data_IF_190255736895
#
_entry.id   IF_190255736895
#
_cell.length_a   1.000
_cell.length_b   1.000
_cell.length_c   1.000
_cell.angle_alpha   90.00
_cell.angle_beta   90.00
_cell.angle_gamma   90.00
#
_symmetry.space_group_name_H-M   'P 1'
#
loop_
_entity.id
_entity.type
_entity.pdbx_description
1 polymer ?
#
# COMPACT_ATOMS: atom_id res chain seq x y z
N UNK A 1 11.81 -9.31 10.32
CA UNK A 1 11.85 -7.54 10.91
C UNK A 1 10.87 -7.40 11.88
N UNK A 2 11.19 -6.44 13.21
CA UNK A 2 9.73 -5.98 13.89
C UNK A 2 9.67 -4.37 13.67
N UNK A 3 9.13 -3.90 12.50
CA UNK A 3 9.30 -2.49 11.79
C UNK A 3 8.41 -1.93 12.87
N UNK A 4 8.65 -0.47 13.89
CA UNK A 4 7.88 -0.04 14.01
C UNK A 4 6.36 0.58 13.73
N UNK A 5 6.35 0.62 12.63
CA UNK A 5 5.53 1.45 11.57
C UNK A 5 4.38 -0.47 11.12
N UNK A 6 4.68 -1.18 11.40
CA UNK A 6 3.55 -2.19 11.04
C UNK A 6 2.62 -2.50 10.88
N UNK A 7 1.49 -2.19 9.95
CA UNK A 7 0.23 -2.14 9.97
C UNK A 7 -0.21 -3.44 10.62
N UNK A 8 0.39 -4.31 9.87
CA UNK A 8 -0.49 -5.95 10.11
C UNK A 8 0.27 -6.31 11.30
N UNK A 9 0.93 -5.90 12.11
CA UNK A 9 1.69 -6.19 13.59
C UNK A 9 2.66 -7.92 13.22
N UNK A 10 3.34 -8.02 11.90
CA UNK A 10 3.94 -8.98 11.11
C UNK A 10 5.12 -9.31 12.16
N UNK A 11 5.45 -10.61 12.53
CA UNK A 11 6.31 -11.11 13.24
C UNK A 11 6.93 -12.61 13.13
N UNK A 12 6.38 -13.41 14.56
CA UNK A 12 5.87 -15.08 13.93
C UNK A 12 5.12 -15.48 12.91
N UNK A 13 5.80 -16.68 12.44
CA UNK A 13 4.51 -17.25 11.44
C UNK A 13 3.59 -17.67 12.32
N UNK A 14 2.10 -17.22 11.75
CA UNK A 14 0.94 -18.10 12.56
C UNK A 14 1.26 -19.35 11.35
N UNK A 15 0.52 -20.20 12.83
CA UNK A 15 -0.04 -21.73 12.40
C UNK A 15 -1.05 -21.79 11.67
N UNK A 16 -1.64 -21.28 11.58
CA UNK A 16 -3.27 -21.82 10.65
C UNK A 16 -3.08 -20.59 9.84
N UNK A 17 -1.90 -20.56 8.81
CA UNK A 17 -1.94 -19.82 7.34
C UNK A 17 -2.60 -20.51 6.16
N UNK A 18 -2.98 -20.37 5.54
CA UNK A 18 -3.50 -20.39 4.31
C UNK A 18 -2.19 -21.20 3.58
N UNK A 19 -2.57 -22.34 3.65
CA UNK A 19 -1.67 -24.18 2.69
C UNK A 19 -2.09 -23.54 1.68
N UNK A 20 -0.34 -24.35 0.60
CA UNK A 20 -0.18 -24.48 -0.53
C UNK A 20 -1.35 -24.09 -1.70
N UNK A 21 -2.62 -25.19 -1.29
CA UNK A 21 -3.06 -25.89 -2.06
C UNK A 21 -4.91 -24.28 -1.67
N UNK A 22 -4.81 -24.08 -0.22
CA UNK A 22 -5.71 -22.74 -0.74
C UNK A 22 -5.42 -21.49 -0.93
N UNK A 23 -4.13 -21.51 -1.10
CA UNK A 23 -3.28 -20.85 -1.82
C UNK A 23 -3.86 -20.35 -3.44
N UNK A 24 -3.65 -21.73 -4.12
CA UNK A 24 -4.32 -21.76 -5.11
C UNK A 24 -5.32 -21.98 -5.34
N UNK A 25 -6.15 -22.30 -4.85
CA UNK A 25 -7.36 -22.54 -5.10
C UNK A 25 -7.98 -20.84 -5.14
N UNK A 26 -7.40 -20.20 -3.81
CA UNK A 26 -7.89 -18.59 -3.77
C UNK A 26 -7.14 -17.73 -5.19
N UNK A 27 -5.81 -17.90 -5.54
CA UNK A 27 -5.89 -17.46 -6.42
C UNK A 27 -6.03 -17.85 -7.86
N UNK A 28 -7.14 -19.03 -8.09
CA UNK A 28 -7.83 -19.22 -8.76
C UNK A 28 -9.35 -18.36 -9.01
N UNK A 29 -9.87 -18.49 -7.58
CA UNK A 29 -11.02 -17.00 -7.24
C UNK A 29 -10.75 -16.01 -7.56
N UNK A 30 -9.52 -15.79 -7.32
CA UNK A 30 -9.23 -13.72 -7.28
C UNK A 30 -8.92 -13.67 -9.12
N UNK A 31 -8.26 -14.64 -9.91
CA UNK A 31 -8.56 -14.52 -11.45
C UNK A 31 -10.09 -15.02 -12.04
N UNK A 32 -10.83 -15.79 -10.87
CA UNK A 32 -12.48 -15.21 -11.71
C UNK A 32 -13.15 -14.07 -10.98
N UNK A 33 -12.18 -13.56 -10.00
CA UNK A 33 -13.31 -11.92 -10.19
C UNK A 33 -12.55 -11.18 -10.82
N UNK A 34 -12.04 -11.50 -11.85
CA UNK A 34 -11.70 -10.47 -12.84
C UNK A 34 -10.17 -9.39 -12.71
N UNK A 35 -9.40 -9.82 -11.29
CA UNK A 35 -8.04 -9.09 -11.08
C UNK A 35 -7.19 -9.74 -11.99
N UNK A 36 -6.34 -8.69 -12.18
CA UNK A 36 -5.54 -8.49 -12.93
C UNK A 36 -3.93 -8.98 -12.47
N UNK A 37 -3.91 -8.65 -11.07
CA UNK A 37 -2.89 -8.33 -10.62
C UNK A 37 -2.94 -8.80 -9.08
N UNK A 38 -1.78 -9.75 -8.69
CA UNK A 38 -1.62 -10.08 -7.28
C UNK A 38 -0.62 -9.58 -6.35
N UNK A 39 -0.31 -9.12 -5.53
CA UNK A 39 0.83 -8.68 -4.72
C UNK A 39 0.82 -9.75 -3.58
N UNK A 40 2.30 -10.60 -3.38
CA UNK A 40 2.38 -11.21 -2.39
C UNK A 40 2.94 -10.36 -1.63
N UNK A 41 2.75 -10.37 -0.28
CA UNK A 41 2.98 -9.13 0.89
C UNK A 41 2.68 -9.66 2.12
N UNK A 42 2.75 -9.22 3.40
CA UNK A 42 2.47 -10.23 4.61
C UNK A 42 3.12 -9.81 5.52
N UNK A 43 4.22 -10.20 6.56
CA UNK A 43 5.37 -10.21 7.04
C UNK A 43 6.47 -9.57 6.12
N UNK A 44 6.98 -10.55 6.05
CA UNK A 44 8.37 -10.51 4.86
C UNK A 44 8.11 -11.96 3.80
N UNK A 45 7.57 -11.97 2.17
CA UNK A 45 7.18 -12.78 1.59
C UNK A 45 8.26 -14.29 1.48
N UNK A 46 8.92 -13.65 1.22
CA UNK A 46 10.32 -14.39 1.13
C UNK A 46 10.78 -15.46 2.08
N UNK A 47 9.96 -15.63 2.95
CA UNK A 47 10.36 -16.52 3.90
C UNK A 47 8.99 -17.53 4.26
N UNK A 48 8.06 -17.61 3.01
CA UNK A 48 7.47 -18.32 2.67
C UNK A 48 8.21 -19.24 1.79
N UNK A 49 7.80 -20.14 2.28
CA UNK A 49 8.27 -21.45 1.27
C UNK A 49 7.86 -21.62 0.41
N UNK A 50 6.46 -21.66 0.05
CA UNK A 50 6.08 -21.76 -1.36
C UNK A 50 5.70 -20.84 -2.15
N UNK A 51 6.20 -19.67 -1.65
CA UNK A 51 6.12 -18.20 -3.03
C UNK A 51 6.23 -18.27 -4.29
N UNK A 52 7.28 -19.20 -4.34
CA UNK A 52 7.73 -19.23 -5.79
C UNK A 52 7.02 -20.10 -6.51
N UNK A 53 6.07 -20.97 -6.10
CA UNK A 53 4.98 -21.83 -6.22
C UNK A 53 4.01 -21.48 -6.78
N UNK A 54 3.04 -20.18 -5.54
CA UNK A 54 2.18 -19.63 -5.48
C UNK A 54 2.50 -18.16 -6.90
N UNK A 55 3.56 -17.86 -7.02
CA UNK A 55 3.93 -17.01 -7.93
C UNK A 55 3.94 -17.19 -9.37
N UNK A 56 4.38 -18.58 -9.67
CA UNK A 56 4.31 -19.49 -11.45
C UNK A 56 2.92 -19.69 -11.06
N UNK A 57 2.19 -20.39 -10.08
CA UNK A 57 0.51 -20.58 -10.22
C UNK A 57 -0.04 -19.34 -10.79
N UNK A 58 0.28 -18.31 -10.16
CA UNK A 58 -0.44 -17.29 -10.58
C UNK A 58 -0.30 -16.73 -12.19
N UNK A 59 1.00 -16.34 -12.03
CA UNK A 59 1.33 -16.49 -13.61
C UNK A 59 0.84 -17.21 -14.91
N UNK A 60 0.80 -18.68 -14.41
CA UNK A 60 0.39 -19.69 -15.43
C UNK A 60 -1.01 -19.20 -15.37
N UNK A 61 -1.86 -19.07 -14.49
CA UNK A 61 -3.51 -18.37 -14.92
C UNK A 61 -3.39 -16.56 -15.56
N UNK A 62 -2.49 -16.48 -15.91
CA UNK A 62 -2.42 -15.23 -16.78
C UNK A 62 -2.95 -13.79 -15.81
N UNK A 63 -2.47 -13.95 -13.85
CA UNK A 63 -2.50 -13.20 -13.23
C UNK A 63 -0.64 -12.54 -13.15
N UNK A 64 -0.65 -11.30 -12.79
CA UNK A 64 0.75 -10.33 -12.84
C UNK A 64 0.86 -10.22 -11.37
N UNK A 65 1.82 -11.37 -10.50
CA UNK A 65 2.51 -11.64 -9.46
C UNK A 65 3.53 -10.58 -9.02
N UNK A 66 3.58 -9.49 -8.54
CA UNK A 66 4.15 -8.48 -8.02
C UNK A 66 4.67 -8.88 -6.69
N UNK A 67 5.75 -8.85 -5.67
CA UNK A 67 6.23 -8.78 -5.00
C UNK A 67 6.32 -7.25 -3.72
N UNK A 68 5.51 -7.37 -2.33
CA UNK A 68 5.96 -6.09 -1.19
C UNK A 68 6.90 -7.02 -0.68
N UNK A 69 8.10 -6.16 -0.15
CA UNK A 69 8.95 -6.83 0.32
C UNK A 69 9.94 -6.00 0.74
N UNK A 70 10.81 -6.40 2.49
CA UNK A 70 11.77 -5.44 2.80
C UNK A 70 12.89 -5.20 1.87
N UNK A 71 13.18 -5.94 0.89
CA UNK A 71 14.19 -6.57 -0.07
C UNK A 71 15.37 -7.21 0.43
N UNK A 72 15.43 -7.46 1.82
CA UNK A 72 16.55 -7.89 2.63
C UNK A 72 17.43 -9.40 2.23
N UNK A 73 16.50 -10.34 1.61
CA UNK A 73 16.53 -11.37 1.43
C UNK A 73 16.21 -11.53 -0.40
N UNK A 74 16.63 -10.75 -0.86
CA UNK A 74 16.83 -11.14 -2.11
C UNK A 74 18.33 -11.19 -2.32
N UNK A 75 18.75 -11.89 -2.44
CA UNK A 75 20.03 -12.68 -2.76
C UNK A 75 19.95 -13.27 -4.23
N UNK A 76 20.70 -13.46 -5.28
CA UNK A 76 20.99 -13.82 -6.48
C UNK A 76 20.25 -14.76 -7.02
N UNK A 77 19.98 -15.98 -6.16
CA UNK A 77 19.40 -17.15 -6.61
C UNK A 77 17.79 -16.82 -6.07
N UNK A 78 17.39 -15.69 -5.03
CA UNK A 78 16.19 -15.60 -5.04
C UNK A 78 15.58 -14.68 -5.86
N UNK A 79 16.50 -14.20 -6.86
CA UNK A 79 16.46 -12.87 -7.63
C UNK A 79 15.82 -13.87 -8.99
N UNK A 80 16.49 -14.68 -9.17
CA UNK A 80 16.16 -15.63 -10.18
C UNK A 80 15.20 -16.53 -10.36
N UNK A 81 14.79 -16.75 -8.79
CA UNK A 81 13.78 -17.75 -8.66
C UNK A 81 12.38 -17.10 -8.98
N UNK A 82 12.35 -15.41 -8.59
CA UNK A 82 11.31 -14.73 -8.62
C UNK A 82 10.86 -14.57 -10.29
N UNK A 83 12.48 -14.31 -11.16
CA UNK A 83 12.51 -14.26 -12.39
C UNK A 83 11.71 -15.45 -13.15
N UNK A 84 11.59 -16.38 -12.56
CA UNK A 84 11.41 -17.82 -13.16
C UNK A 84 9.80 -17.66 -12.99
N UNK A 85 9.50 -17.53 -11.42
CA UNK A 85 8.35 -17.52 -11.30
C UNK A 85 7.37 -16.63 -11.68
N UNK A 86 7.29 -15.93 -12.28
CA UNK A 86 6.74 -15.31 -13.43
C UNK A 86 6.55 -13.53 -12.63
N UNK A 87 7.64 -13.07 -11.59
CA UNK A 87 7.36 -11.77 -10.78
C UNK A 87 7.31 -10.77 -11.94
N UNK A 88 6.68 -9.58 -11.82
CA UNK A 88 6.88 -8.68 -12.95
C UNK A 88 7.65 -7.15 -12.23
N UNK A 89 7.16 -7.05 -11.05
CA UNK A 89 7.91 -5.80 -9.77
C UNK A 89 8.34 -6.42 -8.46
N UNK A 90 8.43 -5.47 -7.66
CA UNK A 90 8.58 -5.44 -6.52
C UNK A 90 8.55 -3.56 -6.09
N UNK A 91 8.01 -3.90 -4.87
CA UNK A 91 7.66 -2.85 -4.33
C UNK A 91 8.65 -2.85 -2.74
N UNK A 92 10.08 -2.34 -2.90
CA UNK A 92 10.66 -1.92 -1.82
C UNK A 92 10.91 -0.89 -0.90
N UNK A 93 10.80 -1.52 0.31
CA UNK A 93 10.87 -0.39 1.65
C UNK A 93 12.06 0.48 1.61
N UNK A 94 12.04 1.91 1.53
CA UNK A 94 13.01 2.38 2.57
C UNK A 94 12.75 3.93 3.01
N UNK A 95 12.99 3.87 3.83
CA UNK A 95 12.22 5.01 4.94
C UNK A 95 13.26 6.57 4.90
N UNK A 96 14.52 5.78 5.26
CA UNK A 96 15.56 6.88 5.32
C UNK A 96 16.46 6.34 4.19
N UNK A 97 17.48 7.87 3.57
CA UNK A 97 18.37 7.26 3.09
C UNK A 97 19.66 7.86 4.27
N UNK A 98 19.37 7.70 5.33
CA UNK A 98 20.29 7.61 6.38
C UNK A 98 20.45 6.11 6.81
N UNK A 99 21.50 5.24 6.65
CA UNK A 99 21.45 3.94 7.10
C UNK A 99 21.17 3.30 8.67
N UNK A 100 21.47 4.21 9.18
CA UNK A 100 21.82 3.84 10.96
C UNK A 100 19.82 4.80 11.09
N UNK A 101 19.21 5.29 10.64
CA UNK A 101 18.02 5.60 10.97
C UNK A 101 16.86 4.89 10.28
N UNK A 102 17.18 4.27 9.20
CA UNK A 102 16.71 3.20 8.55
C UNK A 102 16.44 1.81 8.93
N UNK A 103 17.69 1.57 9.49
CA UNK A 103 17.68 0.23 10.14
C UNK A 103 16.89 0.42 11.38
N UNK A 104 17.12 1.51 12.21
CA UNK A 104 16.63 1.78 13.68
C UNK A 104 15.18 1.83 13.75
N UNK A 105 14.39 2.25 12.83
CA UNK A 105 12.79 2.17 12.30
C UNK A 105 12.11 0.96 11.83
N UNK A 106 13.37 0.02 11.14
CA UNK A 106 13.16 -1.29 10.61
C UNK A 106 13.49 -1.92 11.76
N UNK A 107 14.13 -2.20 12.94
CA UNK A 107 14.57 -3.28 13.66
C UNK A 107 15.31 -3.78 13.03
N UNK A 108 16.16 -3.21 12.32
CA UNK A 108 17.21 -4.48 11.89
C UNK A 108 18.47 -4.06 11.04
N UNK A 109 19.23 -4.32 11.81
CA UNK A 109 20.97 -3.81 11.60
C UNK A 109 21.60 -4.08 9.96
N UNK A 110 22.12 -3.22 9.52
CA UNK A 110 22.69 -3.62 8.20
C UNK A 110 21.06 -3.73 6.88
N UNK A 111 19.70 -3.45 7.55
CA UNK A 111 18.70 -3.49 6.41
C UNK A 111 19.29 -2.77 4.99
N UNK A 112 19.23 -1.58 5.83
CA UNK A 112 19.60 -0.66 4.42
C UNK A 112 20.65 -1.53 3.05
N UNK A 113 21.92 -1.39 3.40
CA UNK A 113 22.64 -1.96 2.68
C UNK A 113 21.95 -3.49 2.00
N UNK A 114 21.51 -4.48 2.87
CA UNK A 114 21.38 -4.97 2.47
C UNK A 114 20.34 -5.53 1.01
N UNK A 115 19.23 -4.50 1.70
CA UNK A 115 18.13 -4.02 0.52
C UNK A 115 18.63 -3.40 -1.20
N UNK A 116 19.56 -2.33 -0.63
CA UNK A 116 20.21 -1.99 -2.04
C UNK A 116 20.63 -3.10 -2.64
N UNK A 117 21.38 -4.28 -1.80
CA UNK A 117 21.99 -5.38 -2.94
C UNK A 117 20.66 -6.30 -3.42
N UNK A 118 20.04 -6.57 -2.76
CA UNK A 118 18.63 -7.22 -3.04
C UNK A 118 17.90 -6.36 -4.64
N UNK A 119 18.53 -4.63 -4.45
CA UNK A 119 17.43 -4.05 -5.58
C UNK A 119 18.65 -4.60 -6.86
N UNK A 120 20.10 -4.32 -6.94
CA UNK A 120 20.75 -4.56 -7.33
C UNK A 120 21.12 -6.03 -8.19
N UNK A 121 20.49 -7.09 -7.32
CA UNK A 121 19.96 -8.32 -7.73
C UNK A 121 18.63 -8.58 -8.68
N UNK A 122 17.61 -7.95 -8.35
CA UNK A 122 16.28 -7.81 -9.46
C UNK A 122 17.06 -6.83 -10.75
N UNK A 123 17.26 -5.73 -10.75
CA UNK A 123 18.18 -5.47 -11.84
C UNK A 123 18.66 -6.51 -12.43
N UNK A 124 19.53 -7.46 -12.31
CA UNK A 124 20.49 -8.27 -12.67
C UNK A 124 19.45 -9.40 -14.04
N UNK A 125 18.20 -9.55 -12.85
CA UNK A 125 17.46 -10.34 -13.79
C UNK A 125 16.27 -9.57 -14.54
N UNK A 126 16.34 -8.34 -14.54
CA UNK A 126 15.72 -7.16 -15.43
C UNK A 126 14.13 -7.52 -14.81
N UNK A 127 14.04 -7.58 -13.38
CA UNK A 127 12.92 -7.27 -12.54
C UNK A 127 12.30 -5.69 -11.76
N UNK A 128 11.51 -5.22 -12.70
CA UNK A 128 11.22 -3.72 -12.36
C UNK A 128 11.13 -3.62 -10.74
N UNK A 129 11.59 -2.71 -10.29
CA UNK A 129 10.76 -2.02 -9.12
C UNK A 129 10.49 -0.80 -8.39
N UNK A 130 9.71 -0.44 -7.06
CA UNK A 130 9.24 0.72 -7.07
C UNK A 130 9.97 1.11 -5.49
N UNK A 131 10.21 2.09 -5.00
CA UNK A 131 10.57 2.76 -3.34
C UNK A 131 9.16 3.11 -2.57
N UNK A 132 9.09 2.51 -1.35
CA UNK A 132 8.20 2.49 -1.00
C UNK A 132 8.83 3.26 0.46
N UNK A 133 8.13 4.13 1.33
CA UNK A 133 8.58 4.84 2.44
C UNK A 133 7.22 5.24 2.73
N UNK A 134 7.44 4.85 4.36
CA UNK A 134 6.04 5.36 5.30
C UNK A 134 6.77 6.53 5.72
N UNK A 135 6.08 7.78 5.16
CA UNK A 135 6.50 8.92 6.19
C UNK A 135 5.98 9.52 7.33
N UNK A 136 6.83 9.78 8.32
CA UNK A 136 6.47 10.62 9.80
C UNK A 136 7.43 11.81 9.77
N UNK A 137 7.09 12.10 10.67
CA UNK A 137 7.61 13.86 10.78
C UNK A 137 9.35 13.57 11.06
N UNK A 138 9.70 13.02 11.52
CA UNK A 138 11.63 12.46 11.71
C UNK A 138 12.14 12.43 10.09
N UNK A 139 11.33 11.54 9.39
CA UNK A 139 11.40 11.69 7.85
C UNK A 139 11.07 12.24 7.22
N UNK A 140 10.06 13.34 7.09
CA UNK A 140 9.65 14.29 6.34
C UNK A 140 10.34 15.20 5.35
N UNK A 141 11.44 15.51 5.88
CA UNK A 141 12.27 16.37 5.07
C UNK A 141 13.30 15.67 4.53
N UNK A 142 13.07 14.56 4.69
CA UNK A 142 14.03 13.54 3.44
C UNK A 142 13.44 13.01 2.02
N UNK A 143 11.54 13.60 1.76
CA UNK A 143 11.44 13.03 1.46
C UNK A 143 11.37 13.25 -0.63
N UNK A 144 11.83 14.49 -0.73
CA UNK A 144 12.19 15.03 -1.98
C UNK A 144 13.92 14.27 -2.18
N UNK A 145 14.47 14.11 -1.84
CA UNK A 145 15.64 13.32 -1.29
C UNK A 145 15.70 12.06 -1.88
N UNK A 146 14.54 11.00 -1.18
CA UNK A 146 14.73 9.69 -1.13
C UNK A 146 14.05 10.16 -2.81
N UNK A 147 12.89 11.17 -3.40
CA UNK A 147 12.31 10.65 -4.49
C UNK A 147 13.58 10.50 -5.58
N UNK A 148 14.26 11.85 -5.51
CA UNK A 148 15.60 11.91 -6.49
C UNK A 148 16.59 10.34 -6.44
N UNK A 149 16.99 9.81 -5.30
CA UNK A 149 17.40 8.82 -4.79
C UNK A 149 16.64 7.52 -5.65
N UNK A 150 15.08 7.43 -5.57
CA UNK A 150 14.84 6.68 -6.42
C UNK A 150 14.90 6.49 -7.90
N UNK A 151 15.14 7.51 -8.15
CA UNK A 151 14.67 8.25 -10.00
C UNK A 151 16.49 7.46 -10.39
N UNK A 152 16.94 7.71 -9.43
CA UNK A 152 18.85 7.70 -9.74
C UNK A 152 19.02 6.22 -9.94
N UNK A 153 18.20 5.31 -9.03
CA UNK A 153 18.54 4.05 -8.42
C UNK A 153 18.06 3.15 -9.57
N UNK A 154 16.92 3.86 -10.11
CA UNK A 154 16.18 3.08 -11.66
C UNK A 154 14.85 2.39 -11.64
N UNK A 155 14.79 3.14 -10.35
CA UNK A 155 13.18 2.84 -9.87
C UNK A 155 11.77 3.42 -10.54
N UNK A 156 11.08 2.59 -10.98
CA UNK A 156 9.71 2.94 -11.47
C UNK A 156 8.60 4.07 -11.56
N UNK A 157 8.84 3.96 -10.00
CA UNK A 157 7.88 4.94 -9.03
C UNK A 157 8.37 5.19 -7.78
N UNK A 158 7.96 5.96 -6.98
CA UNK A 158 7.83 6.70 -5.48
C UNK A 158 7.04 6.35 -4.89
N UNK A 159 6.56 5.54 -4.50
CA UNK A 159 5.32 5.30 -3.65
C UNK A 159 5.82 5.76 -1.87
N UNK A 160 5.42 7.54 -1.70
CA UNK A 160 5.17 7.74 -0.21
C UNK A 160 3.25 7.39 0.58
N UNK A 161 3.91 6.29 1.22
CA UNK A 161 3.03 5.94 2.34
C UNK A 161 2.48 6.81 3.96
N UNK A 162 1.40 7.74 3.83
CA UNK A 162 0.68 8.16 5.26
C UNK A 162 0.64 7.61 6.17
N UNK A 163 0.79 7.57 7.01
CA UNK A 163 0.52 6.65 8.33
C UNK A 163 -0.98 6.41 8.71
N UNK A 164 -1.50 5.33 9.06
CA UNK A 164 -2.88 5.17 9.20
C UNK A 164 -2.60 4.30 10.89
N UNK A 165 -2.70 4.74 11.19
CA UNK A 165 -1.94 4.06 13.27
C UNK A 165 -3.14 2.44 12.89
N UNK A 166 -2.12 1.30 12.32
CA UNK A 166 -3.11 0.18 12.86
C UNK A 166 -1.87 -1.13 12.85
N UNK A 167 -2.05 -2.16 13.71
CA UNK A 167 -1.18 -3.49 14.05
C UNK A 167 -0.03 -2.45 15.08
N UNK A 168 1.10 -2.67 14.65
CA UNK A 168 2.22 -1.69 15.90
C UNK A 168 2.12 -0.06 15.34
N UNK A 169 1.79 0.07 14.39
CA UNK A 169 1.29 1.96 14.06
C UNK A 169 0.97 2.31 15.15
N UNK A 170 0.07 1.98 16.08
CA UNK A 170 -0.75 2.35 16.95
C UNK A 170 0.02 3.01 17.83
N UNK A 171 1.18 2.36 18.09
CA UNK A 171 1.93 2.86 19.77
C UNK A 171 2.70 3.91 18.86
N UNK A 172 3.56 4.17 17.53
CA UNK A 172 3.85 5.58 17.20
C UNK A 172 3.10 6.88 16.59
N UNK A 173 1.70 6.58 16.49
CA UNK A 173 0.94 8.10 16.27
C UNK A 173 1.07 8.74 16.32
N UNK A 174 1.52 9.62 17.45
CA UNK A 174 2.17 10.37 17.90
C UNK A 174 3.39 11.02 17.17
N UNK A 175 4.57 10.13 16.00
CA UNK A 175 5.03 10.14 15.00
C UNK A 175 4.31 10.74 13.62
N UNK A 176 3.15 10.31 13.54
CA UNK A 176 2.37 10.58 12.32
C UNK A 176 2.25 12.17 12.02
N UNK A 177 2.46 12.52 10.80
CA UNK A 177 2.47 13.74 10.59
C UNK A 177 1.23 14.54 11.22
N UNK A 178 1.35 15.67 11.67
CA UNK A 178 -0.14 16.32 11.72
C UNK A 178 -0.85 17.19 10.52
N UNK A 179 -2.11 17.42 10.68
CA UNK A 179 -3.11 17.35 9.69
C UNK A 179 -2.48 18.86 8.87
N UNK A 180 -2.14 19.76 9.32
CA UNK A 180 -1.55 20.74 8.66
C UNK A 180 -0.52 20.48 7.45
N UNK A 181 0.82 19.55 8.75
CA UNK A 181 1.98 19.45 7.69
C UNK A 181 1.91 18.18 6.41
N UNK A 182 0.36 17.43 6.57
CA UNK A 182 0.35 16.46 5.41
C UNK A 182 -0.04 17.14 4.40
N UNK A 183 -0.36 18.29 4.82
CA UNK A 183 -1.47 18.54 3.33
C UNK A 183 -0.57 19.72 2.66
N UNK A 184 0.68 20.35 3.53
CA UNK A 184 1.48 20.97 2.93
C UNK A 184 2.72 19.59 2.39
N UNK A 185 2.74 18.77 3.15
CA UNK A 185 3.82 17.78 2.12
C UNK A 185 2.96 17.14 1.12
N UNK A 186 1.67 17.00 0.92
CA UNK A 186 1.66 16.55 -0.26
C UNK A 186 1.49 17.88 -0.96
N UNK A 187 1.26 19.07 -1.11
CA UNK A 187 1.91 19.93 -1.79
C UNK A 187 2.73 20.06 -2.50
N UNK A 188 3.93 19.36 -1.67
CA UNK A 188 5.41 20.25 -1.78
C UNK A 188 5.52 18.25 -3.02
N UNK A 189 5.41 17.15 -2.47
CA UNK A 189 5.25 15.88 -3.00
C UNK A 189 5.07 16.50 -4.74
N UNK A 190 3.61 17.12 -4.94
CA UNK A 190 3.65 17.32 -6.47
C UNK A 190 3.83 18.51 -7.09
N UNK A 191 4.49 19.12 -6.23
CA UNK A 191 5.73 20.12 -6.76
C UNK A 191 6.96 19.29 -7.48
N UNK A 192 7.27 18.80 -6.64
CA UNK A 192 8.22 17.64 -7.05
C UNK A 192 8.19 16.87 -7.87
N UNK A 193 7.07 15.98 -8.58
CA UNK A 193 6.50 15.77 -9.06
C UNK A 193 6.72 16.10 -10.77
N UNK A 194 6.70 17.90 -10.63
CA UNK A 194 6.72 18.39 -12.25
C UNK A 194 8.39 18.51 -12.57
N UNK A 195 9.76 17.76 -11.50
CA UNK A 195 10.39 17.81 -11.93
C UNK A 195 11.22 16.36 -11.98
N UNK A 196 9.97 15.14 -11.89
CA UNK A 196 10.06 13.78 -12.13
C UNK A 196 9.87 13.09 -13.19
N UNK A 197 10.86 12.22 -13.74
CA UNK A 197 10.57 11.03 -14.78
C UNK A 197 9.74 10.45 -14.10
N UNK A 198 9.71 10.23 -12.88
CA UNK A 198 9.39 8.41 -12.35
C UNK A 198 7.94 9.02 -11.58
N UNK A 199 7.20 8.43 -11.54
CA UNK A 199 6.01 8.92 -10.86
C UNK A 199 6.18 8.87 -9.39
N UNK A 200 5.74 9.88 -8.56
CA UNK A 200 5.30 9.95 -6.96
C UNK A 200 3.75 9.74 -6.70
N UNK A 201 3.52 8.93 -5.89
CA UNK A 201 2.58 8.06 -5.93
C UNK A 201 2.50 8.40 -4.25
N UNK A 202 1.70 9.67 -3.44
CA UNK A 202 1.33 9.32 -2.53
C UNK A 202 0.04 8.49 -1.74
N UNK A 203 0.26 7.58 -0.98
CA UNK A 203 -0.47 6.25 -0.69
C UNK A 203 -1.18 6.55 0.48
N UNK A 204 -2.31 6.13 1.27
CA UNK A 204 -3.34 6.82 2.00
C UNK A 204 -3.51 7.92 1.91
N UNK A 205 -3.57 8.54 1.37
CA UNK A 205 -3.41 10.07 0.99
C UNK A 205 -4.08 10.66 -0.53
N UNK A 206 -5.76 10.10 -0.49
CA UNK A 206 -6.00 10.21 -1.74
C UNK A 206 -6.57 11.71 -1.72
N UNK A 207 -6.08 12.74 -1.35
CA UNK A 207 -6.44 14.28 -1.38
C UNK A 207 -5.23 14.40 -2.59
N UNK A 208 -4.46 13.84 -2.56
CA UNK A 208 -3.04 14.07 -3.83
C UNK A 208 -3.91 14.46 -4.84
N UNK A 209 -4.86 13.82 -5.52
CA UNK A 209 -6.37 13.89 -6.73
C UNK A 209 -6.31 15.22 -6.99
N UNK A 210 -6.84 15.82 -5.86
CA UNK A 210 -6.89 17.30 -5.62
C UNK A 210 -5.62 18.28 -5.91
N UNK A 211 -4.86 18.06 -5.09
CA UNK A 211 -3.73 19.07 -5.25
C UNK A 211 -3.10 18.73 -6.32
N UNK A 212 -3.04 17.68 -7.14
CA UNK A 212 -2.40 17.57 -8.77
C UNK A 212 -3.24 18.53 -9.45
N UNK A 213 -4.44 18.50 -9.42
CA UNK A 213 -5.88 18.56 -10.40
C UNK A 213 -5.21 19.97 -10.21
N UNK A 214 -5.50 21.09 -9.10
CA UNK A 214 -5.00 22.45 -8.66
C UNK A 214 -3.72 22.59 -9.34
N UNK A 215 -2.77 21.69 -9.53
CA UNK A 215 -1.66 22.22 -9.93
C UNK A 215 -1.02 21.77 -11.61
N UNK A 216 -2.07 21.30 -12.26
CA UNK A 216 -2.56 21.14 -13.88
C UNK A 216 -1.56 20.05 -14.16
N UNK A 217 -1.03 18.67 -13.38
CA UNK A 217 -0.41 17.97 -13.00
C UNK A 217 -1.12 16.69 -13.84
N UNK A 218 -0.95 15.98 -14.68
CA UNK A 218 -1.68 14.29 -15.31
C UNK A 218 -0.86 12.91 -14.71
N UNK A 219 -1.36 12.86 -13.95
CA UNK A 219 -1.07 12.14 -13.32
C UNK A 219 -1.64 10.52 -13.83
N UNK A 220 -0.32 9.46 -13.95
CA UNK A 220 -1.08 8.41 -14.30
C UNK A 220 -2.27 7.53 -13.58
N UNK A 221 -2.35 7.53 -12.20
CA UNK A 221 -3.39 7.38 -10.83
C UNK A 221 -4.39 8.45 -11.19
N UNK A 222 -5.52 8.19 -11.43
CA UNK A 222 -6.70 8.94 -11.41
C UNK A 222 -7.36 8.40 -10.13
N UNK A 223 -7.57 7.46 -9.36
CA UNK A 223 -8.06 7.55 -8.10
C UNK A 223 -7.41 7.39 -6.92
N UNK A 224 -7.58 8.10 -5.94
CA UNK A 224 -7.28 8.35 -4.94
C UNK A 224 -7.41 6.68 -3.69
N UNK A 225 -8.58 6.97 -3.37
CA UNK A 225 -8.95 5.30 -2.66
C UNK A 225 -9.11 4.39 -3.29
N UNK A 226 -8.66 3.52 -3.20
CA UNK A 226 -9.28 1.95 -3.86
C UNK A 226 -9.66 1.15 -2.71
N UNK A 227 -9.99 1.09 -1.96
CA UNK A 227 -10.38 0.32 -0.78
C UNK A 227 -12.09 0.14 -1.38
N UNK A 228 -11.98 -1.42 -1.48
CA UNK A 228 -13.12 -2.56 -2.05
C UNK A 228 -14.09 -1.92 -3.04
N UNK A 229 -13.17 -1.21 -3.95
CA UNK A 229 -13.80 -0.59 -5.24
C UNK A 229 -12.91 -1.45 -6.16
N UNK A 230 -11.66 -1.52 -6.21
CA UNK A 230 -10.36 -2.61 -7.09
C UNK A 230 -9.20 -2.88 -6.18
N UNK A 231 -8.74 -2.75 -4.94
CA UNK A 231 -8.07 -3.64 -4.17
C UNK A 231 -8.90 -4.23 -2.72
N UNK A 232 -8.13 -4.88 -2.58
CA UNK A 232 -8.80 -5.67 -1.25
C UNK A 232 -7.56 -6.32 -0.52
N UNK A 233 -7.31 -6.85 0.58
CA UNK A 233 -6.43 -7.70 1.42
C UNK A 233 -7.05 -9.17 1.53
N UNK A 234 -6.66 -10.14 1.45
CA UNK A 234 -6.90 -11.17 2.12
C UNK A 234 -5.38 -11.33 2.95
N UNK A 235 -5.73 -11.87 4.36
CA UNK A 235 -4.94 -12.05 5.55
C UNK A 235 -4.24 -13.32 5.72
N UNK A 236 -3.10 -13.76 6.22
CA UNK A 236 -2.62 -14.90 5.97
C UNK A 236 -3.14 -16.09 6.28
N UNK A 237 -4.50 -15.92 7.04
CA UNK A 237 -5.93 -17.00 7.88
C UNK A 237 -7.26 -16.80 6.71
N UNK A 238 -7.04 -16.74 6.21
CA UNK A 238 -8.15 -16.06 4.76
C UNK A 238 -9.22 -15.22 4.69
N UNK A 239 -8.80 -14.32 5.63
CA UNK A 239 -10.09 -13.18 6.08
C UNK A 239 -10.06 -12.16 5.09
N UNK A 240 -10.99 -11.87 4.41
CA UNK A 240 -10.82 -10.49 3.41
C UNK A 240 -11.07 -9.54 3.75
N UNK A 241 -10.57 -8.14 3.65
CA UNK A 241 -11.01 -7.10 4.17
C UNK A 241 -10.42 -5.97 3.11
N UNK A 242 -11.15 -4.80 3.19
CA UNK A 242 -11.33 -4.04 2.13
C UNK A 242 -10.24 -3.10 1.77
N UNK A 243 -9.23 -2.88 2.47
CA UNK A 243 -7.52 -2.62 2.21
C UNK A 243 -6.78 -2.62 3.72
N UNK A 244 -5.53 -3.02 3.51
CA UNK A 244 -4.75 -3.23 4.48
C UNK A 244 -4.72 -2.30 6.00
N UNK A 245 -4.94 -1.28 6.17
CA UNK A 245 -5.66 -0.04 7.03
C UNK A 245 -6.84 -0.46 7.77
N UNK A 246 -7.98 -0.82 6.75
CA UNK A 246 -9.48 -1.09 7.22
C UNK A 246 -9.45 -2.31 7.76
N UNK A 247 -8.94 -2.59 9.04
CA UNK A 247 -9.68 -3.69 9.58
C UNK A 247 -10.86 -4.25 10.41
N UNK A 248 -11.59 -4.82 9.07
CA UNK A 248 -12.70 -5.45 9.21
C UNK A 248 -12.84 -6.03 7.97
N UNK A 249 -13.23 -7.63 8.62
CA UNK A 249 -13.44 -8.80 8.13
C UNK A 249 -14.84 -8.68 7.28
N UNK A 250 -14.73 -9.06 6.41
CA UNK A 250 -15.84 -9.16 4.71
C UNK A 250 -16.20 -10.53 4.55
N UNK A 251 -15.27 -11.69 5.40
CA UNK A 251 -15.74 -12.99 5.45
C UNK A 251 -14.33 -13.61 5.23
N UNK A 252 -13.87 -15.39 4.77
CA UNK A 252 -12.94 -15.76 5.25
C UNK A 252 -13.27 -16.71 4.15
N UNK A 253 -11.73 -16.78 3.23
CA UNK A 253 -12.10 -17.82 1.80
C UNK A 253 -11.93 -19.42 2.24
N UNK A 254 -11.76 -19.56 3.48
CA UNK A 254 -12.32 -20.76 3.07
C UNK A 254 -13.68 -21.51 3.77
N UNK A 255 -14.56 -20.23 4.06
CA UNK A 255 -15.71 -20.53 4.27
C UNK A 255 -16.77 -19.81 3.15
N UNK A 256 -16.04 -19.21 2.34
CA UNK A 256 -16.75 -19.11 1.18
C UNK A 256 -16.12 -18.59 0.22
N UNK A 257 -16.44 -18.69 -1.02
CA UNK A 257 -14.98 -18.39 -2.38
C UNK A 257 -15.29 -16.99 -2.45
N UNK A 258 -14.21 -16.48 -2.69
CA UNK A 258 -13.49 -15.20 -2.55
C UNK A 258 -14.12 -13.89 -3.58
N UNK A 259 -14.79 -14.79 -4.92
CA UNK A 259 -15.48 -13.87 -6.09
C UNK A 259 -16.72 -13.60 -5.24
N UNK A 260 -17.53 -14.58 -4.94
CA UNK A 260 -18.92 -14.20 -3.94
C UNK A 260 -18.66 -13.38 -2.34
N UNK A 261 -17.65 -13.40 -2.03
CA UNK A 261 -17.24 -12.64 -1.11
C UNK A 261 -17.17 -10.83 -1.31
N UNK A 262 -16.69 -11.01 -3.02
CA UNK A 262 -15.92 -9.96 -3.33
C UNK A 262 -17.16 -8.81 -4.26
N UNK A 263 -17.90 -10.07 -4.98
CA UNK A 263 -19.28 -9.51 -5.48
C UNK A 263 -20.87 -8.96 -4.44
N UNK A 264 -20.79 -9.70 -3.19
CA UNK A 264 -21.74 -9.46 -2.39
C UNK A 264 -21.82 -9.60 -1.41
N UNK A 265 -20.56 -8.93 -0.97
CA UNK A 265 -20.65 -8.01 0.63
C UNK A 265 -20.91 -6.88 0.40
N UNK A 266 -21.94 -6.48 1.13
CA UNK A 266 -22.61 -5.42 1.48
C UNK A 266 -21.46 -4.20 1.58
N UNK A 267 -20.52 -4.01 2.47
CA UNK A 267 -19.21 -2.93 2.93
C UNK A 267 -18.69 -2.60 1.26
N UNK A 268 -18.33 -3.80 0.60
CA UNK A 268 -17.74 -3.23 -0.72
C UNK A 268 -18.73 -3.03 -1.69
N UNK A 269 -19.59 -3.09 -1.71
CA UNK A 269 -20.98 -2.24 -2.24
C UNK A 269 -21.03 -1.32 -1.99
N UNK A 270 -21.34 -1.06 -0.53
CA UNK A 270 -21.24 0.35 -0.22
C UNK A 270 -20.27 1.28 -0.61
N UNK A 271 -18.58 0.67 -0.46
CA UNK A 271 -17.57 1.72 -1.11
C UNK A 271 -17.94 1.91 -1.97
N UNK A 272 -18.44 1.07 -3.08
CA UNK A 272 -18.74 1.32 -4.72
C UNK A 272 -19.18 2.13 -4.94
N UNK A 273 -20.88 2.55 -4.30
CA UNK A 273 -21.52 4.14 -4.40
C UNK A 273 -20.93 4.94 -4.31
N UNK A 274 -19.65 5.24 -3.32
CA UNK A 274 -19.04 6.37 -3.17
C UNK A 274 -20.07 8.04 -2.40
N UNK A 275 -21.63 6.88 -1.40
CA UNK A 275 -22.32 8.00 -0.81
C UNK A 275 -21.83 7.87 0.71
N UNK A 276 -20.35 8.97 0.24
CA UNK A 276 -19.69 9.25 1.32
C UNK A 276 -20.57 10.32 2.22
N UNK A 277 -20.16 10.48 3.69
CA UNK A 277 -21.15 11.38 4.75
C UNK A 277 -20.26 12.34 4.52
N UNK A 278 -20.52 13.49 5.15
CA UNK A 278 -20.01 14.59 5.48
C UNK A 278 -19.32 16.05 4.25
N UNK A 279 -18.34 15.86 4.46
CA UNK A 279 -17.71 16.91 3.51
C UNK A 279 -17.30 15.88 2.65
N UNK A 280 -17.27 14.95 2.33
CA UNK A 280 -16.32 13.75 1.32
C UNK A 280 -17.33 13.09 0.15
N UNK A 281 -19.16 13.71 0.96
CA UNK A 281 -20.28 13.45 0.14
C UNK A 281 -20.61 14.14 -0.82
N UNK A 282 -20.65 15.51 -0.30
CA UNK A 282 -20.76 17.26 -1.35
C UNK A 282 -19.77 17.43 -2.09
N UNK A 283 -18.81 16.55 -2.08
CA UNK A 283 -17.45 17.18 -2.55
C UNK A 283 -16.96 17.12 -3.93
N UNK A 284 -16.67 17.86 -5.25
CA UNK A 284 -16.59 17.82 -6.49
C UNK A 284 -15.55 17.18 -6.72
N UNK A 285 -14.64 16.06 -5.81
CA UNK A 285 -13.52 15.40 -5.84
C UNK A 285 -14.15 13.98 -5.34
N UNK A 286 -15.52 13.92 -5.33
CA UNK A 286 -16.09 13.08 -4.66
C UNK A 286 -15.53 11.09 -5.23
N UNK A 287 -15.46 11.11 -6.35
CA UNK A 287 -15.61 10.22 -7.33
C UNK A 287 -14.25 9.58 -7.14
N UNK A 288 -12.95 11.07 -7.53
CA UNK A 288 -12.03 10.34 -7.91
C UNK A 288 -11.26 10.08 -6.54
N UNK A 289 -11.05 11.11 -5.63
CA UNK A 289 -10.54 11.51 -4.52
C UNK A 289 -11.10 10.04 -3.11
N UNK A 290 -11.98 10.27 -2.85
CA UNK A 290 -13.17 9.83 -1.67
C UNK A 290 -12.61 9.30 -0.37
N UNK A 291 -11.00 10.23 -0.22
CA UNK A 291 -10.94 10.30 1.54
C UNK A 291 -10.35 9.03 1.85
N UNK A 292 -9.25 8.79 2.82
CA UNK A 292 -9.06 7.72 3.23
C UNK A 292 -10.33 6.72 4.11
N UNK A 293 -10.81 5.69 3.24
CA UNK A 293 -11.38 5.05 3.99
C UNK A 293 -11.09 4.27 5.81
N UNK A 294 -9.77 3.84 5.62
CA UNK A 294 -9.25 3.12 7.03
C UNK A 294 -9.04 4.51 7.90
N UNK A 295 -8.86 6.26 7.69
CA UNK A 295 -8.90 7.33 8.18
C UNK A 295 -10.29 7.39 8.94
N UNK A 296 -11.01 7.20 7.34
CA UNK A 296 -12.64 7.49 7.91
C UNK A 296 -12.97 6.93 8.90
N UNK A 297 -12.67 5.61 8.91
CA UNK A 297 -13.35 4.45 9.86
C UNK A 297 -12.71 4.74 11.02
N UNK A 298 -11.19 5.11 11.51
CA UNK A 298 -10.68 5.14 12.54
C UNK A 298 -11.48 6.14 13.28
N UNK A 299 -10.86 7.47 12.96
CA UNK A 299 -11.63 8.61 13.08
C UNK A 299 -13.26 8.84 13.68
N UNK A 300 -13.83 8.40 13.04
CA UNK A 300 -15.31 8.53 13.40
C UNK A 300 -15.93 7.44 13.87
N UNK A 301 -15.13 6.52 14.82
CA UNK A 301 -16.04 5.54 15.32
C UNK A 301 -16.00 3.96 15.07
N UNK A 302 -15.90 3.98 13.44
CA UNK A 302 -16.20 2.67 13.14
C UNK A 302 -17.17 3.29 11.72
N UNK A 303 -17.03 4.43 11.50
CA UNK A 303 -17.87 4.67 10.13
C UNK A 303 -17.19 4.89 8.81
N UNK A 304 -16.59 4.17 8.03
CA UNK A 304 -15.79 3.52 6.98
C UNK A 304 -16.23 4.40 5.81
N UNK A 305 -17.93 5.07 5.98
CA UNK A 305 -17.96 6.07 4.97
C UNK A 305 -18.72 7.73 5.49
N UNK A 306 -17.86 8.02 6.82
CA UNK A 306 -17.89 8.91 7.21
C UNK A 306 -16.85 10.06 6.34
N UNK A 307 -16.64 11.47 6.19
CA UNK A 307 -15.56 12.12 5.65
C UNK A 307 -14.05 11.76 6.58
N UNK A 308 -13.49 11.85 5.50
CA UNK A 308 -12.06 11.93 6.03
C UNK A 308 -11.26 13.55 6.70
N UNK A 309 -11.46 13.43 8.25
CA UNK A 309 -10.71 14.37 9.06
C UNK A 309 -9.65 15.06 8.92
N UNK A 310 -8.34 14.30 8.15
CA UNK A 310 -7.18 14.95 7.85
C UNK A 310 -7.31 15.74 6.47
N UNK A 311 -8.57 15.89 5.16
CA UNK A 311 -8.89 16.56 4.82
C UNK A 311 -8.98 18.19 5.14
N UNK A 312 -8.43 18.70 4.57
CA UNK A 312 -8.41 20.55 5.39
C UNK A 312 -9.48 21.36 4.08
N UNK A 313 -9.49 20.76 3.21
CA UNK A 313 -10.57 20.82 1.92
C UNK A 313 -12.04 21.27 2.23
N UNK A 314 -12.81 22.03 2.00
CA UNK A 314 -14.04 22.50 2.58
C UNK A 314 -14.71 22.77 0.97
N UNK A 315 -15.35 21.72 0.85
CA UNK A 315 -16.22 21.64 -0.46
C UNK A 315 -17.15 23.01 -0.42
N UNK A 316 -17.82 23.56 -1.47
CA UNK A 316 -18.61 24.39 -1.93
C UNK A 316 -19.97 23.37 -0.77
N UNK A 317 -20.53 24.42 -0.11
CA UNK A 317 -21.84 23.76 0.49
C UNK A 317 -21.23 23.25 1.89
N UNK A 318 -20.19 22.84 2.16
CA UNK A 318 -19.88 22.41 3.35
C UNK A 318 -19.98 22.85 5.03
N UNK A 319 -21.13 22.59 5.79
CA UNK A 319 -21.30 23.42 7.22
C UNK A 319 -19.73 24.11 7.94
N UNK A 320 -19.65 24.87 8.28
CA UNK A 320 -18.61 25.55 9.20
C UNK A 320 -19.06 24.39 10.60
N UNK A 321 -18.01 23.60 10.92
CA UNK A 321 -18.44 22.84 12.05
C UNK A 321 -18.12 24.42 12.90
N UNK A 322 -18.89 24.50 14.27
CA UNK A 322 -18.40 25.54 15.35
C UNK A 322 -18.08 24.82 16.19
#
# INVERSE_FOLDING_TARGET
MLCEHCYRDAGTRLEDELSTEEGKKLIREIKAAGFQMMIFSGGEPLMRKDLFELGSYASSLGLRPVLGTNGTLIDREAAQNLKEAGFLAAGISIDSLDPLKNDSFRKLEGAFNRTLEGIENLKTVGIGFQIHTTVMDWNVGELENIADFTAQIGARAYHVFFLVPTGRAVNIEEEALRVAEYEKTLARLMEKQKQMEIEIKPTCAPQFIRVADKKGLNLRFSKGCLAGVSYCIINPRGFVQPCAYLEMSLGNVRERPFDQIWRENQVLNELRTMDYKGKCGICDYREKCGGCRARAFLYSKGDYMAEDEWCLYRPPGARKHE
#
